data_IF_432221773646
#
_entry.id   IF_432221773646
#
_cell.length_a   1.000
_cell.length_b   1.000
_cell.length_c   1.000
_cell.angle_alpha   90.00
_cell.angle_beta   90.00
_cell.angle_gamma   90.00
#
_symmetry.space_group_name_H-M   'P 1'
#
loop_
_entity.id
_entity.type
_entity.pdbx_description
1 polymer ?
#
# COMPACT_ATOMS: atom_id res chain seq x y z
N UNK A 1 20.33 -9.44 115.19
CA UNK A 1 19.13 -10.09 115.03
C UNK A 1 18.83 -10.69 113.70
N UNK A 2 18.22 -11.97 113.60
CA UNK A 2 18.10 -13.40 112.93
C UNK A 2 17.71 -12.96 111.59
N UNK A 3 18.14 -13.33 110.41
CA UNK A 3 17.21 -14.44 109.86
C UNK A 3 18.33 -15.15 108.45
N UNK A 4 18.31 -16.41 108.43
CA UNK A 4 18.54 -17.16 107.18
C UNK A 4 17.81 -17.28 105.99
N UNK A 5 17.78 -17.67 105.56
CA UNK A 5 17.25 -18.83 104.27
C UNK A 5 18.34 -18.41 102.33
N UNK A 6 18.90 -19.31 102.56
CA UNK A 6 18.61 -20.74 101.66
C UNK A 6 18.29 -20.79 100.40
N UNK A 7 19.44 -21.14 99.11
CA UNK A 7 19.13 -21.86 98.09
C UNK A 7 18.46 -20.94 96.72
N UNK A 8 19.33 -20.70 95.33
CA UNK A 8 19.40 -21.51 94.00
C UNK A 8 20.03 -21.40 93.34
N UNK A 9 20.77 -22.77 92.90
CA UNK A 9 22.03 -22.88 91.90
C UNK A 9 20.95 -22.80 90.54
N UNK A 10 21.30 -21.77 89.67
CA UNK A 10 21.12 -21.39 88.38
C UNK A 10 22.79 -21.33 87.31
N UNK A 11 22.80 -22.43 86.91
CA UNK A 11 24.09 -22.81 85.93
C UNK A 11 23.46 -22.07 84.55
N UNK A 12 24.28 -21.12 84.62
CA UNK A 12 23.69 -20.22 82.73
C UNK A 12 24.88 -21.08 82.06
N UNK A 13 24.61 -22.43 81.44
CA UNK A 13 25.08 -22.70 80.06
C UNK A 13 24.76 -21.78 78.31
N UNK A 14 26.04 -20.99 78.45
CA UNK A 14 25.93 -20.20 77.18
C UNK A 14 26.52 -21.69 76.12
N UNK A 15 25.08 -22.12 75.47
CA UNK A 15 25.15 -22.69 74.18
C UNK A 15 25.78 -21.63 73.26
N UNK A 16 26.50 -21.45 72.89
CA UNK A 16 26.77 -20.85 71.55
C UNK A 16 26.14 -22.24 70.32
N UNK A 17 25.25 -21.82 70.07
CA UNK A 17 24.55 -22.64 68.74
C UNK A 17 25.27 -21.56 67.70
N UNK A 18 26.17 -22.69 67.01
CA UNK A 18 26.95 -22.42 65.77
C UNK A 18 25.50 -22.83 64.56
N UNK A 19 25.28 -22.39 64.46
CA UNK A 19 24.11 -22.65 62.63
C UNK A 19 25.27 -22.80 62.06
N UNK A 20 25.58 -23.75 61.67
CA UNK A 20 26.33 -24.17 60.93
C UNK A 20 24.98 -24.64 59.16
N UNK A 21 24.50 -23.51 59.30
CA UNK A 21 23.39 -22.86 58.12
C UNK A 21 24.33 -23.80 56.45
N UNK A 22 24.15 -25.19 56.18
CA UNK A 22 24.22 -26.12 54.81
C UNK A 22 24.20 -24.65 54.24
N UNK A 23 24.96 -24.08 53.21
CA UNK A 23 24.54 -23.41 52.30
C UNK A 23 25.13 -25.24 51.07
N UNK A 24 23.62 -25.19 50.92
CA UNK A 24 23.91 -26.76 49.84
C UNK A 24 24.74 -26.32 48.82
N UNK A 25 26.14 -26.97 48.60
CA UNK A 25 27.16 -26.72 47.98
C UNK A 25 26.78 -26.71 46.73
N UNK A 26 26.18 -25.36 45.70
CA UNK A 26 25.94 -24.91 44.73
C UNK A 26 27.39 -24.61 43.39
N UNK A 27 28.59 -25.25 44.39
CA UNK A 27 29.44 -25.60 43.70
C UNK A 27 29.41 -25.99 42.59
N UNK A 28 29.67 -24.82 41.68
CA UNK A 28 30.36 -25.11 40.22
C UNK A 28 28.70 -24.83 39.03
N UNK A 29 27.76 -24.50 40.04
CA UNK A 29 26.30 -24.21 39.08
C UNK A 29 26.81 -22.36 38.69
N UNK A 30 26.60 -22.11 37.76
CA UNK A 30 26.68 -20.65 37.16
C UNK A 30 25.66 -19.97 38.05
N UNK A 31 25.55 -18.81 38.47
CA UNK A 31 24.64 -18.37 39.56
C UNK A 31 24.99 -16.61 39.19
N UNK A 32 23.79 -15.97 40.16
CA UNK A 32 23.71 -14.30 39.62
C UNK A 32 24.28 -14.11 38.52
N UNK A 33 23.32 -13.92 37.71
CA UNK A 33 24.03 -13.13 36.53
C UNK A 33 23.56 -12.17 36.13
N UNK A 34 24.18 -11.31 35.52
CA UNK A 34 23.94 -10.08 35.02
C UNK A 34 24.74 -10.02 33.74
N UNK A 35 23.92 -9.12 33.04
CA UNK A 35 24.42 -9.17 31.10
C UNK A 35 24.37 -7.38 31.39
N UNK A 36 25.75 -7.09 31.00
CA UNK A 36 25.50 -5.53 29.61
C UNK A 36 26.83 -5.66 28.78
N UNK A 37 25.86 -4.62 28.00
CA UNK A 37 24.44 -3.86 27.73
C UNK A 37 23.63 -4.87 28.42
N UNK A 38 22.07 -4.02 29.12
CA UNK A 38 21.03 -5.45 29.30
C UNK A 38 20.10 -5.66 27.71
N UNK A 39 20.28 -4.62 26.35
CA UNK A 39 19.68 -4.89 25.47
C UNK A 39 20.93 -4.10 24.12
N UNK A 40 20.61 -4.68 23.82
CA UNK A 40 21.26 -4.11 22.00
C UNK A 40 20.73 -5.23 20.68
N UNK A 41 21.47 -4.41 20.06
CA UNK A 41 20.98 -5.22 18.47
C UNK A 41 22.03 -6.44 18.31
N UNK A 42 21.65 -7.04 16.87
CA UNK A 42 22.96 -8.05 16.92
C UNK A 42 24.35 -8.04 16.51
N UNK A 43 24.86 -8.76 17.07
CA UNK A 43 26.53 -8.71 16.78
C UNK A 43 27.15 -7.67 17.67
N UNK A 44 25.81 -7.15 18.45
CA UNK A 44 26.46 -6.38 19.89
C UNK A 44 27.55 -7.25 20.48
N UNK A 45 28.54 -6.70 20.57
CA UNK A 45 29.27 -7.65 22.57
C UNK A 45 29.02 -7.32 23.16
N UNK A 46 28.91 -8.58 24.33
CA UNK A 46 28.19 -8.65 25.84
C UNK A 46 29.17 -8.89 26.77
N UNK A 47 29.20 -8.57 27.83
CA UNK A 47 29.75 -8.84 29.31
C UNK A 47 28.79 -9.86 30.11
N UNK A 48 28.87 -10.84 30.14
CA UNK A 48 27.53 -11.77 30.85
C UNK A 48 28.67 -11.99 32.87
N UNK A 49 28.54 -11.69 33.34
CA UNK A 49 28.73 -11.55 34.73
C UNK A 49 28.43 -12.00 35.65
N UNK A 50 28.48 -12.89 36.35
CA UNK A 50 28.48 -13.88 37.62
C UNK A 50 29.03 -14.27 38.38
N UNK A 51 28.90 -16.00 38.60
CA UNK A 51 30.06 -16.93 39.68
C UNK A 51 29.75 -18.20 39.00
N UNK A 52 31.01 -18.80 39.12
CA UNK A 52 31.00 -20.22 38.55
C UNK A 52 31.18 -20.22 36.84
N UNK A 53 31.66 -18.94 36.37
CA UNK A 53 31.57 -18.68 35.01
C UNK A 53 32.96 -19.24 34.23
N UNK A 54 33.64 -20.20 34.75
CA UNK A 54 34.79 -20.58 34.25
C UNK A 54 34.92 -21.96 32.95
N UNK A 55 33.94 -22.44 33.45
CA UNK A 55 33.49 -24.00 32.53
C UNK A 55 32.29 -23.31 32.01
N UNK A 56 31.89 -22.78 31.43
CA UNK A 56 30.79 -22.59 30.57
C UNK A 56 31.50 -22.68 28.69
N UNK A 57 30.67 -23.61 28.20
CA UNK A 57 30.48 -24.73 27.03
C UNK A 57 29.85 -23.98 25.65
N UNK A 58 28.81 -23.19 26.41
CA UNK A 58 27.32 -22.99 25.72
C UNK A 58 26.64 -21.82 26.21
N UNK A 59 26.39 -20.94 25.46
CA UNK A 59 25.90 -19.19 25.35
C UNK A 59 24.44 -19.98 24.75
N UNK A 60 23.23 -19.64 24.45
CA UNK A 60 22.25 -19.36 23.65
C UNK A 60 21.14 -18.56 24.08
N UNK A 61 20.73 -17.60 22.98
CA UNK A 61 19.61 -16.66 23.23
C UNK A 61 18.03 -17.47 22.96
N UNK A 62 17.42 -17.64 23.31
CA UNK A 62 16.91 -19.05 23.84
C UNK A 62 17.32 -20.03 23.16
N UNK A 63 16.37 -19.93 21.63
CA UNK A 63 17.27 -21.33 20.89
C UNK A 63 18.16 -21.29 20.19
N UNK A 64 18.79 -19.70 20.16
CA UNK A 64 19.87 -19.54 19.10
C UNK A 64 21.23 -19.69 19.95
N UNK A 65 22.21 -20.36 19.41
CA UNK A 65 23.81 -20.45 20.16
C UNK A 65 23.94 -19.23 19.51
N UNK A 66 24.98 -18.53 20.54
CA UNK A 66 26.14 -17.62 20.63
C UNK A 66 27.31 -17.85 20.38
N UNK A 67 27.96 -16.97 19.45
CA UNK A 67 29.73 -17.35 19.41
C UNK A 67 30.57 -16.80 21.04
N UNK A 68 31.24 -17.32 21.51
CA UNK A 68 32.04 -17.20 22.55
C UNK A 68 33.15 -17.97 22.32
N UNK A 69 34.27 -17.41 22.85
CA UNK A 69 35.46 -17.99 23.17
C UNK A 69 35.51 -18.68 24.75
N UNK A 70 35.73 -19.76 25.17
CA UNK A 70 36.25 -20.41 26.02
C UNK A 70 37.64 -19.83 26.98
N UNK A 71 38.32 -19.78 26.14
CA UNK A 71 39.54 -19.29 26.58
C UNK A 71 39.85 -18.10 27.31
N UNK A 72 38.53 -17.00 27.49
CA UNK A 72 38.83 -15.94 27.97
C UNK A 72 37.57 -15.99 28.75
N UNK A 73 37.12 -17.14 28.90
CA UNK A 73 36.13 -17.49 30.47
C UNK A 73 36.83 -17.17 31.60
N UNK A 74 36.12 -16.44 32.60
CA UNK A 74 37.09 -15.87 34.27
C UNK A 74 36.01 -17.35 35.20
N UNK A 75 36.36 -16.53 36.19
CA UNK A 75 35.21 -17.31 37.36
C UNK A 75 34.13 -16.36 37.32
N UNK A 76 34.51 -15.29 37.08
CA UNK A 76 32.89 -13.80 37.06
C UNK A 76 32.48 -13.62 35.97
N UNK A 77 32.83 -13.74 35.02
CA UNK A 77 32.72 -13.11 33.36
C UNK A 77 32.83 -14.21 32.31
N UNK A 78 32.19 -14.02 31.28
CA UNK A 78 32.31 -14.47 30.41
C UNK A 78 32.00 -13.70 28.89
N UNK A 79 32.77 -13.21 27.57
CA UNK A 79 32.39 -12.85 26.53
C UNK A 79 32.13 -13.30 25.95
N UNK A 80 30.54 -12.71 24.79
CA UNK A 80 30.01 -12.98 23.49
C UNK A 80 29.52 -12.08 22.54
N UNK A 81 28.92 -12.18 22.07
CA UNK A 81 28.26 -11.10 20.88
C UNK A 81 26.70 -11.95 20.85
N UNK A 82 25.58 -10.59 20.49
CA UNK A 82 24.14 -10.87 20.37
C UNK A 82 24.37 -11.89 18.83
N UNK A 83 23.72 -13.05 18.84
CA UNK A 83 23.43 -13.72 18.03
C UNK A 83 23.04 -12.80 16.32
N UNK A 84 23.48 -12.48 15.22
CA UNK A 84 22.80 -12.71 14.15
C UNK A 84 21.47 -12.97 13.58
N UNK A 85 21.13 -14.30 14.10
CA UNK A 85 19.62 -14.85 14.10
C UNK A 85 18.78 -15.08 14.72
N UNK A 86 19.12 -14.28 15.86
CA UNK A 86 18.97 -13.89 17.35
C UNK A 86 17.35 -13.45 16.96
N UNK A 87 16.32 -13.57 17.12
CA UNK A 87 14.87 -12.94 17.26
C UNK A 87 14.71 -11.62 18.21
N UNK A 88 14.33 -10.65 17.60
CA UNK A 88 13.73 -9.53 18.25
C UNK A 88 12.82 -9.76 19.12
N UNK A 89 13.50 -8.70 20.37
CA UNK A 89 12.27 -8.83 22.00
C UNK A 89 13.71 -9.40 22.84
N UNK A 90 12.10 -9.46 24.25
CA UNK A 90 13.17 -10.01 25.16
C UNK A 90 12.98 -11.73 24.46
N UNK A 91 14.21 -12.58 25.53
CA UNK A 91 14.65 -13.82 25.75
C UNK A 91 15.68 -13.72 26.73
N UNK A 92 15.54 -15.48 26.92
CA UNK A 92 16.66 -15.85 27.65
C UNK A 92 17.92 -15.68 27.40
N UNK A 93 18.75 -15.37 27.87
CA UNK A 93 20.13 -16.34 27.62
C UNK A 93 20.57 -17.03 28.71
N UNK A 94 20.86 -18.45 28.04
CA UNK A 94 20.87 -19.54 28.81
C UNK A 94 22.14 -19.82 28.75
N UNK A 95 23.04 -20.05 29.64
CA UNK A 95 24.44 -20.55 30.00
C UNK A 95 24.74 -21.87 30.21
N UNK A 96 25.56 -22.45 29.63
CA UNK A 96 25.30 -24.07 30.27
C UNK A 96 26.66 -24.25 30.69
N UNK A 97 27.59 -25.05 31.40
CA UNK A 97 28.53 -25.49 31.91
C UNK A 97 29.09 -26.73 31.51
N UNK A 98 30.64 -27.18 31.56
CA UNK A 98 30.65 -28.68 31.08
C UNK A 98 29.97 -29.37 32.21
N UNK A 99 29.53 -29.43 33.17
CA UNK A 99 28.89 -30.65 34.37
C UNK A 99 27.31 -30.42 33.95
N UNK A 100 26.81 -29.76 32.82
CA UNK A 100 25.57 -29.67 32.21
C UNK A 100 24.11 -28.59 33.18
N UNK A 101 25.08 -28.11 33.74
CA UNK A 101 24.55 -27.18 34.97
C UNK A 101 24.37 -26.01 34.17
N UNK A 102 23.00 -24.96 34.69
CA UNK A 102 22.47 -24.06 33.59
C UNK A 102 21.90 -23.31 34.40
N UNK A 103 21.95 -21.61 33.77
CA UNK A 103 21.86 -20.57 34.55
C UNK A 103 21.19 -19.74 33.31
N UNK A 104 20.42 -18.61 33.49
CA UNK A 104 19.65 -17.94 33.06
C UNK A 104 19.20 -15.97 33.61
N UNK A 105 19.52 -15.16 32.43
CA UNK A 105 19.60 -14.22 32.54
C UNK A 105 18.49 -13.40 31.79
N UNK A 106 17.85 -12.53 31.74
CA UNK A 106 16.91 -11.60 30.79
C UNK A 106 17.77 -10.66 30.01
N UNK A 107 17.35 -10.60 28.60
CA UNK A 107 18.32 -9.80 27.99
C UNK A 107 17.10 -9.76 26.67
N UNK A 108 16.84 -7.99 26.24
CA UNK A 108 16.74 -7.31 24.84
C UNK A 108 17.01 -7.81 23.84
N UNK A 109 17.17 -8.09 22.85
CA UNK A 109 17.69 -8.01 21.30
C UNK A 109 16.40 -6.66 20.66
N UNK A 110 16.98 -5.67 20.49
CA UNK A 110 16.87 -4.94 19.85
C UNK A 110 16.26 -4.88 18.48
N UNK A 111 15.71 -4.61 17.73
CA UNK A 111 15.23 -4.09 16.30
C UNK A 111 15.39 -2.98 15.87
N UNK A 112 16.48 -2.93 14.37
CA UNK A 112 16.50 -1.95 13.78
C UNK A 112 15.30 -1.09 13.50
N UNK A 113 15.32 -0.15 12.95
CA UNK A 113 13.96 0.85 12.46
C UNK A 113 13.63 -0.08 11.29
N UNK A 114 12.26 -0.19 10.47
CA UNK A 114 11.91 -0.88 9.27
C UNK A 114 12.81 0.39 7.98
N UNK A 115 12.32 -0.52 6.67
CA UNK A 115 12.88 0.27 5.80
C UNK A 115 12.01 0.14 4.56
N UNK A 116 11.51 0.97 3.99
CA UNK A 116 10.48 1.20 2.70
C UNK A 116 11.33 1.16 1.81
N UNK A 117 11.32 0.35 0.53
CA UNK A 117 12.10 0.55 -0.34
C UNK A 117 11.14 0.97 -2.22
N UNK A 118 9.95 0.28 -1.55
CA UNK A 118 8.94 0.99 -2.98
C UNK A 118 7.92 0.47 -2.18
N UNK A 119 6.47 0.86 -3.20
CA UNK A 119 5.17 0.49 -3.03
C UNK A 119 4.27 0.38 -4.73
N UNK A 120 3.95 -0.50 -4.70
CA UNK A 120 2.95 -0.95 -6.15
C UNK A 120 1.00 -1.46 -5.96
N UNK A 121 0.83 -1.01 -6.25
CA UNK A 121 1.03 0.69 -7.28
C UNK A 121 1.31 1.27 -6.34
N UNK A 122 1.83 2.71 -7.24
CA UNK A 122 1.43 4.41 -6.95
C UNK A 122 0.04 4.87 -7.06
N UNK A 123 -0.68 4.63 -7.61
CA UNK A 123 -1.66 4.95 -8.06
C UNK A 123 -3.03 3.62 -7.06
N UNK A 124 -3.89 4.26 -6.15
CA UNK A 124 -4.68 3.15 -5.70
C UNK A 124 -6.20 3.78 -5.48
N UNK A 125 -7.18 3.09 -5.89
CA UNK A 125 -8.44 3.72 -5.45
C UNK A 125 -8.82 3.08 -3.73
N UNK A 126 -9.75 4.14 -3.09
CA UNK A 126 -10.16 3.16 -1.96
C UNK A 126 -10.70 1.65 -2.25
N UNK A 127 -9.90 0.81 -1.23
CA UNK A 127 -10.30 -0.59 -1.28
C UNK A 127 -9.45 -1.47 -1.52
N UNK A 128 -8.85 -1.01 -2.78
CA UNK A 128 -7.38 -1.50 -3.32
C UNK A 128 -6.60 -2.04 -2.59
N UNK A 129 -5.82 -3.00 -2.82
CA UNK A 129 -4.49 -3.50 -2.25
C UNK A 129 -3.49 -3.12 -2.72
N UNK A 130 -2.22 -2.29 -2.17
CA UNK A 130 -1.32 -1.87 -2.42
C UNK A 130 -0.34 -3.24 -1.47
N UNK A 131 1.07 -3.51 -2.62
CA UNK A 131 2.37 -3.93 -1.77
C UNK A 131 3.21 -2.83 -1.26
N UNK A 132 3.62 -3.03 -0.27
CA UNK A 132 4.85 -2.49 0.41
C UNK A 132 6.33 -3.30 0.22
N UNK A 133 7.46 -3.10 -0.45
CA UNK A 133 8.51 -3.69 -0.22
C UNK A 133 9.54 -2.93 0.77
N UNK A 134 10.84 -3.44 1.14
CA UNK A 134 11.25 -3.26 1.72
C UNK A 134 12.07 -4.24 2.71
N UNK A 135 12.50 -3.50 4.28
CA UNK A 135 13.21 -4.80 4.99
C UNK A 135 12.70 -4.52 6.59
N UNK A 136 12.47 -5.33 7.50
CA UNK A 136 13.08 -5.49 8.38
C UNK A 136 11.01 -5.36 9.31
N UNK A 137 9.97 -5.61 8.51
CA UNK A 137 8.59 -5.76 8.34
C UNK A 137 8.43 -7.19 9.59
N UNK A 138 8.64 -6.67 10.70
CA UNK A 138 8.87 -7.78 11.87
C UNK A 138 8.42 -7.00 12.85
N UNK A 139 7.11 -7.42 13.97
CA UNK A 139 6.62 -7.06 15.08
C UNK A 139 6.13 -5.54 14.48
N UNK A 140 5.02 -5.78 13.82
CA UNK A 140 4.38 -4.35 12.75
C UNK A 140 3.04 -4.29 14.15
N UNK A 141 3.14 -2.72 13.96
CA UNK A 141 2.39 -1.91 15.04
C UNK A 141 1.06 -1.31 14.31
N UNK A 142 1.68 -0.72 13.24
CA UNK A 142 0.79 -0.07 12.17
C UNK A 142 1.42 0.34 10.78
N UNK A 143 0.27 0.46 9.93
CA UNK A 143 0.66 1.21 8.43
C UNK A 143 -0.37 2.41 8.53
N UNK A 144 -0.08 3.15 7.90
CA UNK A 144 -1.04 4.42 7.85
C UNK A 144 -0.69 5.12 5.77
N UNK A 145 -1.65 5.77 5.63
CA UNK A 145 -1.55 6.29 4.18
C UNK A 145 -1.74 7.84 4.45
N UNK A 146 -1.09 8.81 4.37
CA UNK A 146 -0.89 9.91 5.13
C UNK A 146 -1.65 10.17 6.57
N UNK A 147 -2.46 10.44 7.16
CA UNK A 147 -2.81 10.60 8.39
C UNK A 147 -4.02 9.29 8.71
N UNK A 148 -4.15 8.55 7.65
CA UNK A 148 -5.11 7.82 7.58
C UNK A 148 -4.51 6.00 8.02
N UNK A 149 -5.39 5.54 8.68
CA UNK A 149 -4.60 4.12 9.20
C UNK A 149 -4.98 2.79 8.14
N UNK A 150 -4.12 2.62 7.15
CA UNK A 150 -4.15 1.29 6.43
C UNK A 150 -4.37 -0.03 7.28
N UNK A 151 -5.24 -1.19 6.03
CA UNK A 151 -5.93 -2.58 6.70
C UNK A 151 -4.47 -3.02 6.29
N UNK A 152 -3.74 -4.02 7.31
CA UNK A 152 -2.58 -5.16 7.07
C UNK A 152 -3.90 -6.20 6.89
N UNK A 153 -3.16 -6.75 5.19
CA UNK A 153 -3.44 -7.82 4.81
C UNK A 153 -3.06 -9.13 4.66
N UNK A 154 -2.04 -9.07 4.74
CA UNK A 154 -0.74 -10.08 4.76
C UNK A 154 0.62 -9.25 5.01
N UNK A 155 1.22 -10.04 6.10
CA UNK A 155 2.64 -9.37 6.72
C UNK A 155 3.15 -10.37 7.32
N UNK A 156 3.22 -11.59 6.24
CA UNK A 156 3.65 -12.59 6.95
C UNK A 156 5.13 -12.78 6.33
N UNK A 157 5.98 -11.94 5.41
CA UNK A 157 7.24 -11.14 5.08
C UNK A 157 7.52 -10.36 5.45
N UNK A 158 8.73 -10.85 5.83
CA UNK A 158 9.62 -9.70 6.37
C UNK A 158 10.44 -9.09 5.83
N UNK A 159 10.09 -8.88 4.51
CA UNK A 159 10.50 -8.08 3.16
C UNK A 159 9.33 -7.25 2.27
N UNK A 160 8.12 -8.19 2.58
CA UNK A 160 6.79 -7.43 1.28
C UNK A 160 5.59 -7.33 2.68
N UNK A 161 5.22 -6.21 2.84
CA UNK A 161 3.44 -6.25 3.54
C UNK A 161 2.42 -5.87 2.48
N UNK A 162 1.17 -6.09 2.47
CA UNK A 162 0.15 -5.96 1.72
C UNK A 162 -0.81 -4.83 2.50
N UNK A 163 -1.30 -4.04 2.42
CA UNK A 163 -2.34 -3.54 2.92
C UNK A 163 -3.26 -3.10 2.11
N UNK A 164 -4.72 -2.73 2.51
CA UNK A 164 -5.99 -2.31 2.12
C UNK A 164 -6.08 -0.80 1.97
N UNK A 165 -6.07 0.19 0.87
CA UNK A 165 -6.54 1.37 1.23
C UNK A 165 -7.78 1.08 1.79
N UNK A 166 -8.11 2.25 2.91
CA UNK A 166 -8.91 2.71 4.14
C UNK A 166 -10.04 3.67 3.06
N UNK A 167 -11.37 3.69 3.36
CA UNK A 167 -12.51 4.52 3.22
C UNK A 167 -12.30 6.07 3.68
N UNK A 168 -11.71 7.02 2.43
CA UNK A 168 -11.56 8.19 3.13
C UNK A 168 -10.24 8.41 3.20
N UNK A 169 -9.33 7.79 2.85
CA UNK A 169 -7.81 8.21 2.90
C UNK A 169 -7.77 8.80 1.78
N UNK A 170 -6.38 9.69 2.37
CA UNK A 170 -6.58 10.80 1.46
C UNK A 170 -4.83 10.45 0.48
N UNK A 171 -4.68 10.96 -0.80
CA UNK A 171 -2.97 10.76 -1.31
C UNK A 171 -1.95 11.32 -0.22
N UNK A 172 -0.88 10.30 0.24
CA UNK A 172 0.27 10.59 1.50
C UNK A 172 1.33 9.81 1.29
N UNK A 173 2.19 10.09 2.06
CA UNK A 173 3.20 9.14 1.97
C UNK A 173 2.74 8.08 3.07
N UNK A 174 3.19 6.40 2.97
CA UNK A 174 2.85 5.53 3.30
C UNK A 174 4.24 5.47 4.49
N UNK A 175 3.31 5.19 5.87
CA UNK A 175 4.21 5.26 7.37
C UNK A 175 3.82 3.71 7.49
N UNK A 176 4.85 2.78 7.98
CA UNK A 176 5.30 1.97 8.91
C UNK A 176 5.65 1.55 10.10
N UNK A 177 4.96 1.21 11.04
CA UNK A 177 5.75 1.68 12.43
C UNK A 177 5.84 -0.10 12.54
N UNK A 178 7.51 -0.50 13.41
CA UNK A 178 7.26 -1.48 14.55
C UNK A 178 7.85 -1.28 15.65
N UNK A 179 8.20 -2.48 15.98
CA UNK A 179 8.40 -2.34 17.58
C UNK A 179 10.35 -1.96 17.38
N UNK A 180 10.59 -1.97 16.24
CA UNK A 180 12.05 -1.14 15.81
C UNK A 180 12.19 0.20 15.41
N UNK A 181 11.37 1.19 15.45
CA UNK A 181 10.78 2.12 14.90
C UNK A 181 9.98 2.49 13.60
N UNK A 182 9.99 3.93 13.28
CA UNK A 182 9.17 3.96 11.73
C UNK A 182 10.00 4.53 10.39
N UNK A 183 9.33 3.43 9.74
CA UNK A 183 9.38 3.94 7.91
C UNK A 183 8.86 4.76 7.63
N UNK A 184 9.20 5.77 6.53
CA UNK A 184 8.03 6.57 5.77
C UNK A 184 9.16 6.40 4.29
N UNK A 185 7.59 6.58 3.87
CA UNK A 185 7.93 5.79 2.24
C UNK A 185 8.63 7.49 1.35
N UNK A 186 9.69 6.89 0.25
CA UNK A 186 9.91 8.14 -0.38
C UNK A 186 9.11 9.12 -1.26
N UNK A 187 8.16 8.40 -1.75
CA UNK A 187 7.14 9.08 -2.40
C UNK A 187 5.58 9.33 -2.18
N UNK A 188 4.97 9.82 -2.49
CA UNK A 188 3.45 9.69 -1.81
C UNK A 188 2.66 8.73 -2.45
N UNK A 189 2.23 8.15 -2.02
CA UNK A 189 0.69 7.31 -2.95
C UNK A 189 -0.40 8.22 -3.11
N UNK A 190 -0.55 8.26 -4.13
CA UNK A 190 -2.05 8.60 -5.17
C UNK A 190 -2.93 7.94 -4.30
N UNK A 191 -4.24 8.35 -3.72
CA UNK A 191 -5.22 7.76 -3.47
C UNK A 191 -6.28 8.29 -4.51
N UNK A 192 -6.37 7.79 -5.29
CA UNK A 192 -7.26 7.85 -6.99
C UNK A 192 -7.62 7.15 -7.31
N UNK A 193 -8.37 7.16 -8.51
CA UNK A 193 -8.92 6.25 -9.90
C UNK A 193 -7.69 6.44 -10.24
N UNK A 194 -7.37 4.71 -10.79
CA UNK A 194 -6.39 4.92 -11.50
C UNK A 194 -7.20 4.92 -13.01
N UNK A 195 -6.24 6.26 -13.48
CA UNK A 195 -7.06 6.26 -15.12
C UNK A 195 -5.66 6.06 -16.25
N UNK A 196 -6.59 5.57 -17.12
CA UNK A 196 -5.50 5.55 -18.84
C UNK A 196 -6.62 7.18 -18.86
N UNK A 197 -5.46 8.12 -19.32
CA UNK A 197 -5.93 9.68 -20.29
C UNK A 197 -5.76 9.17 -21.36
N UNK A 198 -6.94 9.43 -22.24
CA UNK A 198 -7.25 9.53 -23.98
C UNK A 198 -6.63 10.91 -24.10
N UNK A 199 -7.35 12.18 -23.63
CA UNK A 199 -7.11 12.91 -23.90
C UNK A 199 -7.20 13.75 -22.47
N UNK A 200 -6.60 15.33 -22.37
CA UNK A 200 -6.72 16.39 -21.70
C UNK A 200 -7.33 17.51 -22.45
N UNK A 201 -7.01 17.46 -24.16
CA UNK A 201 -6.68 18.34 -25.46
C UNK A 201 -5.84 19.36 -24.54
N UNK A 202 -5.00 19.63 -23.79
CA UNK A 202 -3.89 20.48 -22.82
C UNK A 202 -2.82 19.58 -23.42
N UNK A 203 -2.24 18.65 -24.18
CA UNK A 203 -1.01 17.95 -24.19
C UNK A 203 -0.68 16.18 -23.65
N UNK A 204 -1.54 16.45 -22.82
CA UNK A 204 -1.50 14.66 -22.43
C UNK A 204 -2.28 13.91 -22.50
N UNK A 205 -2.14 12.62 -22.18
CA UNK A 205 -2.97 11.44 -22.64
C UNK A 205 -2.33 10.71 -24.05
N UNK A 206 -3.07 9.46 -24.45
CA UNK A 206 -2.69 8.84 -25.66
C UNK A 206 -3.27 9.56 -27.10
N UNK A 207 -4.29 10.00 -26.88
CA UNK A 207 -4.92 11.03 -28.19
C UNK A 207 -4.40 12.63 -27.65
N UNK A 208 -3.94 13.37 -27.21
CA UNK A 208 -3.78 14.88 -26.51
C UNK A 208 -4.57 15.66 -27.04
N UNK A 209 -4.30 15.63 -27.76
CA UNK A 209 -5.10 17.03 -28.74
C UNK A 209 -5.93 16.76 -29.92
N UNK A 210 -6.64 17.65 -30.27
CA UNK A 210 -7.51 17.99 -31.17
C UNK A 210 -7.49 17.28 -33.01
N UNK A 211 -5.75 17.37 -33.23
CA UNK A 211 -5.73 16.71 -34.50
C UNK A 211 -5.55 14.83 -34.23
N UNK A 212 -5.84 14.68 -32.77
CA UNK A 212 -5.87 12.99 -32.70
C UNK A 212 -7.21 12.74 -32.90
N UNK A 213 -7.85 13.65 -33.06
CA UNK A 213 -9.87 13.38 -33.30
C UNK A 213 -9.93 13.92 -34.88
N UNK A 214 -10.83 13.39 -35.38
CA UNK A 214 -11.43 13.69 -36.72
C UNK A 214 -12.96 13.72 -36.03
N UNK A 215 -13.38 14.52 -37.42
CA UNK A 215 -14.79 14.68 -37.34
C UNK A 215 -15.62 13.48 -38.44
N UNK A 216 -16.68 13.30 -38.59
CA UNK A 216 -17.55 12.63 -39.61
C UNK A 216 -19.01 12.99 -39.64
N UNK A 217 -19.45 12.43 -40.30
CA UNK A 217 -20.95 12.65 -41.00
C UNK A 217 -21.22 14.79 -41.01
N UNK A 218 -22.41 15.18 -40.45
CA UNK A 218 -22.87 16.32 -40.59
C UNK A 218 -22.49 17.22 -39.12
N UNK A 219 -21.31 16.89 -39.22
CA UNK A 219 -20.60 17.97 -38.67
C UNK A 219 -20.21 19.23 -39.14
N UNK A 220 -21.06 20.54 -38.23
CA UNK A 220 -20.80 21.52 -38.35
C UNK A 220 -18.88 22.48 -37.86
N UNK A 221 -18.79 21.43 -36.90
CA UNK A 221 -17.31 22.41 -36.40
C UNK A 221 -16.73 21.44 -35.30
N UNK A 222 -15.07 21.04 -35.43
CA UNK A 222 -14.83 20.51 -33.98
C UNK A 222 -13.35 21.27 -33.92
N UNK A 223 -13.24 22.09 -32.79
CA UNK A 223 -12.36 23.00 -32.44
C UNK A 223 -11.57 22.98 -31.52
N UNK A 224 -10.62 22.81 -31.13
CA UNK A 224 -9.88 22.85 -29.79
C UNK A 224 -10.25 24.47 -29.35
N UNK A 225 -11.00 25.03 -27.84
CA UNK A 225 -10.83 26.17 -27.38
C UNK A 225 -10.85 25.91 -25.85
N UNK A 226 -10.71 27.48 -25.38
CA UNK A 226 -10.62 27.14 -23.98
C UNK A 226 -11.67 28.54 -23.59
N UNK A 227 -12.38 28.79 -24.15
CA UNK A 227 -13.25 29.80 -24.56
C UNK A 227 -14.80 29.75 -24.76
N UNK A 228 -15.54 29.78 -24.18
CA UNK A 228 -17.04 29.72 -24.55
C UNK A 228 -17.35 27.63 -24.87
N UNK A 229 -17.58 27.50 -23.53
CA UNK A 229 -18.21 28.04 -22.33
C UNK A 229 -17.05 28.14 -21.80
N UNK A 230 -16.86 28.71 -19.94
CA UNK A 230 -15.64 28.78 -19.64
C UNK A 230 -15.01 27.59 -19.31
N UNK A 231 -13.54 27.24 -19.61
CA UNK A 231 -12.87 26.16 -19.09
C UNK A 231 -12.86 25.41 -17.97
N UNK A 232 -13.21 24.00 -17.88
CA UNK A 232 -13.19 23.69 -16.21
C UNK A 232 -11.43 23.36 -16.18
N UNK A 233 -11.01 23.02 -16.85
CA UNK A 233 -8.84 23.36 -17.07
C UNK A 233 -8.58 23.40 -18.41
N UNK A 234 -7.70 24.41 -18.77
CA UNK A 234 -7.01 24.44 -20.20
C UNK A 234 -7.91 24.45 -21.02
N UNK A 235 -7.71 23.55 -22.41
CA UNK A 235 -8.48 23.58 -23.40
C UNK A 235 -9.49 22.39 -23.30
N UNK A 236 -10.71 22.07 -24.34
CA UNK A 236 -11.26 21.41 -24.41
C UNK A 236 -11.84 20.94 -25.64
N UNK A 237 -12.01 20.39 -26.55
CA UNK A 237 -12.93 19.87 -27.22
C UNK A 237 -14.13 20.23 -27.70
N UNK A 238 -14.57 21.61 -28.74
CA UNK A 238 -15.83 21.80 -28.90
C UNK A 238 -16.32 21.18 -29.95
N UNK A 239 -17.39 20.33 -30.31
CA UNK A 239 -18.31 19.69 -31.24
C UNK A 239 -19.43 20.43 -31.48
N UNK A 240 -19.78 20.64 -32.34
CA UNK A 240 -21.65 20.89 -32.65
C UNK A 240 -21.61 20.63 -34.05
N UNK A 241 -23.05 19.68 -34.17
CA UNK A 241 -23.38 18.77 -35.05
C UNK A 241 -23.59 20.22 -36.23
N UNK A 242 -24.47 19.43 -37.39
CA UNK A 242 -25.35 20.50 -38.00
C UNK A 242 -26.60 20.45 -38.28
N UNK A 243 -27.62 21.50 -37.06
CA UNK A 243 -28.72 21.06 -36.48
C UNK A 243 -30.04 21.25 -37.84
N UNK A 244 -29.32 21.54 -38.88
CA UNK A 244 -30.54 22.12 -40.10
C UNK A 244 -30.75 20.61 -41.12
N UNK A 245 -29.66 19.47 -41.14
CA UNK A 245 -30.16 18.21 -41.29
C UNK A 245 -30.97 17.54 -40.66
N UNK A 246 -31.56 16.76 -42.06
CA UNK A 246 -32.59 15.18 -41.67
C UNK A 246 -32.68 14.28 -42.02
N UNK A 247 -31.07 13.72 -42.18
CA UNK A 247 -30.79 12.43 -42.35
C UNK A 247 -29.46 12.06 -42.16
N UNK A 248 -28.42 12.93 -41.01
CA UNK A 248 -27.02 12.33 -41.20
C UNK A 248 -27.01 11.84 -39.66
N UNK A 249 -25.72 11.06 -39.53
CA UNK A 249 -24.86 10.89 -38.68
C UNK A 249 -24.27 12.24 -38.01
N UNK A 250 -23.62 12.54 -37.11
CA UNK A 250 -22.70 13.40 -36.55
C UNK A 250 -22.03 13.12 -35.68
N UNK A 251 -20.52 13.23 -35.67
CA UNK A 251 -19.49 12.56 -34.33
C UNK A 251 -18.23 13.09 -34.75
N UNK A 252 -17.66 12.62 -33.55
CA UNK A 252 -15.65 12.75 -33.39
C UNK A 252 -15.40 11.41 -32.99
N UNK A 253 -14.39 11.11 -33.25
CA UNK A 253 -13.42 9.97 -32.91
C UNK A 253 -12.11 10.14 -32.77
N UNK A 254 -11.27 9.89 -31.59
CA UNK A 254 -10.15 9.14 -32.01
C UNK A 254 -9.47 8.86 -33.06
N UNK A 255 -8.11 9.07 -34.07
CA UNK A 255 -7.68 8.60 -34.63
C UNK A 255 -7.53 6.85 -34.52
N UNK A 256 -7.00 5.96 -34.49
CA UNK A 256 -6.79 4.61 -33.88
C UNK A 256 -5.00 4.62 -33.94
N UNK A 257 -4.37 3.92 -33.24
CA UNK A 257 -3.21 4.02 -32.62
C UNK A 257 -2.46 3.40 -33.72
N UNK A 258 -1.50 4.09 -34.14
CA UNK A 258 -0.59 3.95 -35.21
C UNK A 258 -1.00 3.68 -36.83
N UNK A 259 -0.84 2.82 -36.81
CA UNK A 259 -0.81 2.41 -39.13
C UNK A 259 -1.52 1.12 -38.86
N UNK A 260 -2.43 0.35 -37.52
CA UNK A 260 -2.47 -0.93 -37.30
C UNK A 260 -3.36 -1.07 -36.15
N UNK A 261 -4.12 -2.47 -35.94
CA UNK A 261 -5.16 -2.09 -34.78
C UNK A 261 -4.65 -2.14 -33.40
N UNK A 262 -3.56 -0.93 -33.30
CA UNK A 262 -3.18 -0.32 -31.68
C UNK A 262 -4.12 -0.40 -30.80
N UNK A 263 -4.18 -0.97 -29.28
CA UNK A 263 -5.05 -0.48 -28.36
C UNK A 263 -4.54 0.10 -27.24
N UNK A 264 -5.45 1.11 -26.55
CA UNK A 264 -5.47 1.64 -25.42
C UNK A 264 -4.61 1.17 -24.90
N UNK A 265 -3.80 -0.33 -24.63
CA UNK A 265 -3.84 -1.08 -23.67
C UNK A 265 -3.86 -1.18 -22.30
N UNK A 266 -5.32 -1.01 -22.09
CA UNK A 266 -5.84 -1.66 -21.27
C UNK A 266 -6.27 -2.92 -20.54
N UNK A 267 -5.71 -3.17 -19.29
CA UNK A 267 -5.43 -4.45 -18.93
C UNK A 267 -6.54 -5.37 -17.67
N UNK A 268 -7.36 -3.79 -17.30
CA UNK A 268 -8.61 -4.42 -16.86
C UNK A 268 -9.57 -5.15 -17.23
N UNK A 269 -10.54 -5.74 -16.30
CA UNK A 269 -12.04 -6.32 -16.69
C UNK A 269 -12.83 -5.33 -17.38
N UNK A 270 -13.90 -5.89 -17.96
CA UNK A 270 -15.01 -4.93 -18.20
C UNK A 270 -15.56 -4.68 -17.12
N UNK A 271 -15.95 -5.79 -15.72
CA UNK A 271 -16.62 -5.18 -15.06
C UNK A 271 -15.73 -3.90 -13.81
N UNK A 272 -14.55 -3.90 -14.17
CA UNK A 272 -13.72 -3.03 -13.20
C UNK A 272 -13.38 -1.45 -14.03
N UNK A 273 -13.44 -1.66 -15.73
CA UNK A 273 -13.38 -0.28 -16.13
C UNK A 273 -14.57 0.55 -16.74
N UNK A 274 -14.72 1.73 -16.31
CA UNK A 274 -15.41 2.75 -17.00
C UNK A 274 -14.56 4.02 -17.56
N UNK A 275 -15.57 4.37 -18.76
CA UNK A 275 -15.03 5.38 -19.48
C UNK A 275 -15.60 6.66 -18.98
N UNK A 276 -15.03 7.42 -18.52
CA UNK A 276 -14.84 8.94 -18.18
C UNK A 276 -14.85 10.01 -18.98
N UNK A 277 -15.38 11.23 -19.36
CA UNK A 277 -15.35 12.11 -19.81
C UNK A 277 -15.98 13.67 -19.30
N UNK A 278 -15.48 14.43 -18.56
CA UNK A 278 -16.37 16.00 -18.41
C UNK A 278 -16.39 16.48 -19.96
N UNK A 279 -17.70 17.09 -19.64
CA UNK A 279 -18.71 17.66 -20.76
C UNK A 279 -19.37 18.70 -20.27
N UNK A 280 -20.03 19.91 -21.16
CA UNK A 280 -20.81 20.86 -21.32
C UNK A 280 -21.60 21.47 -22.60
N UNK A 281 -22.71 21.04 -22.13
CA UNK A 281 -23.30 21.24 -23.36
C UNK A 281 -23.94 22.74 -23.63
N UNK A 282 -22.98 23.94 -23.48
CA UNK A 282 -23.35 25.27 -23.33
C UNK A 282 -24.53 26.03 -23.15
N UNK A 283 -25.31 25.15 -21.96
CA UNK A 283 -26.39 25.53 -22.33
C UNK A 283 -27.35 25.03 -23.04
N UNK A 284 -27.38 23.87 -24.12
CA UNK A 284 -27.87 23.50 -24.89
C UNK A 284 -28.59 22.13 -24.22
N UNK A 285 -29.98 22.40 -24.07
CA UNK A 285 -31.04 21.24 -23.05
C UNK A 285 -31.40 20.25 -23.93
N UNK A 286 -31.02 19.99 -25.66
CA UNK A 286 -31.49 19.25 -26.06
C UNK A 286 -30.47 17.95 -26.31
N UNK A 287 -29.11 17.89 -25.86
CA UNK A 287 -27.88 17.52 -26.42
C UNK A 287 -27.93 16.01 -25.69
N UNK A 288 -27.77 15.67 -26.83
CA UNK A 288 -27.86 13.65 -26.51
C UNK A 288 -26.38 13.56 -27.25
N UNK A 289 -25.36 12.17 -26.98
CA UNK A 289 -24.23 12.59 -26.95
C UNK A 289 -24.44 10.25 -26.81
N UNK A 290 -24.53 10.16 -27.96
CA UNK A 290 -23.97 8.56 -28.26
C UNK A 290 -22.16 7.79 -27.75
N UNK A 291 -22.12 7.66 -26.33
CA UNK A 291 -20.41 7.62 -26.28
C UNK A 291 -20.14 6.32 -26.45
N UNK A 292 -18.87 6.33 -27.55
CA UNK A 292 -18.76 4.67 -28.01
C UNK A 292 -17.69 4.53 -27.74
N UNK A 293 -17.33 3.30 -28.00
CA UNK A 293 -15.73 2.56 -27.75
C UNK A 293 -15.95 1.48 -28.54
N UNK A 294 -14.91 1.44 -29.65
CA UNK A 294 -14.44 0.90 -30.83
C UNK A 294 -13.07 -0.65 -30.75
N UNK A 295 -13.67 -1.50 -30.68
CA UNK A 295 -12.58 -2.53 -31.03
C UNK A 295 -12.23 -3.28 -32.34
N UNK A 296 -12.33 -2.18 -33.33
CA UNK A 296 -11.39 -2.69 -34.20
C UNK A 296 -10.89 -1.49 -34.75
N UNK A 297 -10.14 -0.88 -36.06
CA UNK A 297 -9.39 0.05 -36.66
C UNK A 297 -10.94 0.32 -37.63
N UNK A 298 -11.38 -1.29 -38.15
CA UNK A 298 -12.46 -0.94 -39.04
C UNK A 298 -13.97 -0.71 -38.48
N UNK A 299 -15.00 0.17 -39.37
CA UNK A 299 -15.97 0.73 -38.60
C UNK A 299 -17.07 -0.63 -38.95
N UNK A 300 -17.62 -1.24 -37.78
CA UNK A 300 -18.44 -2.01 -38.34
C UNK A 300 -19.70 -2.07 -37.00
N UNK A 301 -20.52 -2.75 -37.33
CA UNK A 301 -22.05 -2.07 -35.93
C UNK A 301 -21.90 -3.37 -34.78
N UNK A 302 -20.83 -4.59 -35.12
CA UNK A 302 -20.69 -5.24 -33.82
C UNK A 302 -19.18 -5.38 -33.31
N UNK A 303 -18.84 -4.23 -33.37
CA UNK A 303 -17.46 -3.30 -33.12
C UNK A 303 -17.26 -2.31 -32.35
N UNK A 304 -18.68 -1.94 -32.43
CA UNK A 304 -19.04 -0.54 -32.02
C UNK A 304 -19.89 -0.86 -30.81
N UNK A 305 -19.59 -0.37 -29.72
CA UNK A 305 -20.15 -0.71 -28.26
C UNK A 305 -20.12 0.90 -27.70
N UNK A 306 -21.85 1.28 -27.40
CA UNK A 306 -22.53 1.99 -27.42
C UNK A 306 -23.13 2.12 -25.94
N UNK A 307 -23.50 3.50 -25.80
CA UNK A 307 -24.75 4.03 -24.84
C UNK A 307 -24.92 5.36 -25.24
N UNK A 308 -26.44 5.74 -25.16
CA UNK A 308 -26.76 7.04 -25.09
C UNK A 308 -26.76 7.54 -23.79
N UNK A 309 -26.59 9.06 -23.84
CA UNK A 309 -26.59 9.38 -22.72
C UNK A 309 -26.95 11.00 -22.92
N UNK A 310 -27.58 11.44 -22.08
CA UNK A 310 -28.36 13.18 -22.10
C UNK A 310 -27.14 13.98 -21.32
N UNK A 311 -26.58 15.30 -22.21
CA UNK A 311 -26.16 15.92 -20.91
C UNK A 311 -27.07 17.28 -20.99
N UNK A 312 -27.27 16.64 -19.66
CA UNK A 312 -28.60 17.35 -18.35
C UNK A 312 -27.56 18.63 -17.82
N UNK A 313 -28.21 19.49 -17.59
CA UNK A 313 -27.51 20.70 -16.50
C UNK A 313 -26.81 21.66 -17.04
N UNK A 314 -26.28 22.56 -15.87
CA UNK A 314 -25.54 23.71 -16.47
C UNK A 314 -24.34 23.42 -16.33
N UNK A 315 -23.31 24.17 -17.07
CA UNK A 315 -21.81 24.25 -16.49
C UNK A 315 -20.92 22.78 -17.01
N UNK A 316 -19.72 22.34 -16.58
CA UNK A 316 -19.32 21.04 -16.53
C UNK A 316 -19.57 19.83 -15.86
N UNK A 317 -19.70 18.75 -16.26
CA UNK A 317 -20.11 17.39 -15.69
C UNK A 317 -18.96 16.61 -15.97
N UNK A 318 -19.34 15.38 -15.15
CA UNK A 318 -18.41 14.14 -15.48
C UNK A 318 -19.24 13.36 -15.51
N UNK A 319 -19.23 12.63 -16.99
CA UNK A 319 -20.01 11.32 -17.29
C UNK A 319 -19.01 10.31 -16.54
N UNK A 320 -19.76 9.17 -16.30
CA UNK A 320 -19.30 7.88 -15.85
C UNK A 320 -19.88 6.60 -16.33
N UNK A 321 -19.47 6.05 -17.39
CA UNK A 321 -20.20 4.75 -17.89
C UNK A 321 -19.32 3.85 -17.91
N UNK A 322 -19.37 2.67 -17.43
CA UNK A 322 -19.29 1.38 -16.76
C UNK A 322 -19.33 0.72 -18.38
N UNK A 323 -18.50 0.04 -18.56
CA UNK A 323 -18.02 -0.42 -19.72
C UNK A 323 -19.02 -1.76 -20.10
N UNK A 324 -19.53 -2.27 -18.76
CA UNK A 324 -20.24 -3.20 -18.96
C UNK A 324 -21.71 -2.83 -19.13
N UNK A 325 -22.21 -1.14 -19.20
CA UNK A 325 -23.53 -0.58 -20.22
C UNK A 325 -23.07 -0.09 -21.27
N UNK A 326 -22.01 -0.06 -22.02
CA UNK A 326 -21.80 -0.29 -23.12
C UNK A 326 -22.02 -1.25 -24.37
N UNK A 327 -23.08 -1.41 -24.98
CA UNK A 327 -23.50 -2.92 -26.02
C UNK A 327 -22.96 -2.90 -27.14
N UNK A 328 -23.03 -3.74 -27.59
CA UNK A 328 -22.17 -4.00 -29.75
C UNK A 328 -23.21 -3.63 -30.35
N UNK A 329 -23.70 -3.34 -31.65
CA UNK A 329 -24.44 -2.58 -32.31
C UNK A 329 -24.75 -1.39 -32.02
N UNK A 330 -24.10 -0.67 -31.92
CA UNK A 330 -24.87 0.88 -31.10
C UNK A 330 -25.28 0.84 -30.17
N UNK A 331 -25.07 -0.03 -28.99
CA UNK A 331 -26.14 -0.24 -28.19
C UNK A 331 -27.35 -0.82 -28.47
N UNK A 332 -27.39 -1.00 -29.23
CA UNK A 332 -29.14 -2.67 -29.67
C UNK A 332 -28.85 -4.09 -29.67
N UNK A 333 -27.07 -4.19 -28.92
CA UNK A 333 -26.77 -5.55 -28.97
C UNK A 333 -27.06 -5.70 -27.45
N UNK A 334 -26.28 -7.06 -27.31
CA UNK A 334 -26.07 -7.63 -25.88
C UNK A 334 -24.49 -7.95 -25.39
N UNK A 335 -23.81 -7.92 -26.37
CA UNK A 335 -22.66 -7.96 -25.74
C UNK A 335 -21.39 -6.79 -25.17
N UNK A 336 -20.95 -6.97 -24.43
CA UNK A 336 -20.16 -6.01 -23.57
C UNK A 336 -18.74 -5.87 -24.87
N UNK A 337 -18.17 -4.67 -24.35
CA UNK A 337 -16.61 -4.46 -24.66
C UNK A 337 -15.52 -5.29 -23.70
N UNK A 338 -14.69 -5.66 -24.37
CA UNK A 338 -13.41 -6.22 -23.47
C UNK A 338 -12.31 -4.77 -24.02
N UNK A 339 -12.12 -4.36 -22.69
CA UNK A 339 -11.21 -3.34 -22.67
C UNK A 339 -9.69 -3.30 -23.35
N UNK A 340 -9.11 -4.26 -23.55
CA UNK A 340 -7.85 -4.77 -23.95
C UNK A 340 -7.78 -4.80 -25.37
N UNK A 341 -9.31 -4.49 -26.17
CA UNK A 341 -9.76 -4.50 -27.62
C UNK A 341 -9.77 -3.19 -28.58
N UNK A 342 -9.73 -2.33 -27.03
CA UNK A 342 -10.47 -1.17 -27.05
C UNK A 342 -9.32 -0.40 -28.06
N UNK A 343 -9.83 0.18 -29.76
CA UNK A 343 -8.79 1.25 -30.53
C UNK A 343 -9.60 2.29 -29.98
N UNK A 344 -10.91 2.96 -30.36
CA UNK A 344 -10.96 4.51 -29.99
C UNK A 344 -12.12 4.39 -29.29
N UNK A 345 -11.80 6.05 -28.98
CA UNK A 345 -13.35 6.50 -28.52
C UNK A 345 -14.07 7.36 -29.32
N UNK A 346 -15.47 7.53 -29.09
CA UNK A 346 -16.49 8.06 -30.35
C UNK A 346 -17.15 8.87 -29.31
N UNK A 347 -18.00 9.99 -30.08
CA UNK A 347 -19.11 10.74 -29.75
C UNK A 347 -19.74 10.75 -30.63
N UNK A 348 -20.79 10.44 -30.94
CA UNK A 348 -21.87 10.56 -31.68
C UNK A 348 -23.18 11.55 -31.40
N UNK A 349 -23.47 12.65 -32.23
CA UNK A 349 -24.77 13.35 -31.37
C UNK A 349 -25.97 12.67 -32.35
N UNK A 350 -27.21 12.09 -30.74
CA UNK A 350 -27.82 11.29 -31.30
C UNK A 350 -29.38 12.41 -31.48
N UNK A 351 -30.23 12.40 -32.91
CA UNK A 351 -31.43 12.91 -32.61
C UNK A 351 -31.11 14.45 -32.49
N UNK A 352 -30.61 14.93 -33.50
CA UNK A 352 -29.65 16.43 -33.74
C UNK A 352 -30.55 17.31 -34.51
N UNK A 353 -31.40 16.46 -35.81
CA UNK A 353 -32.39 17.12 -36.47
C UNK A 353 -33.26 17.96 -35.98
N UNK A 354 -33.23 17.95 -34.76
CA UNK A 354 -34.54 19.00 -34.15
C UNK A 354 -34.34 19.65 -32.94
N UNK A 355 -33.02 19.83 -32.54
CA UNK A 355 -32.28 20.57 -31.61
C UNK A 355 -30.94 21.21 -31.97
N UNK A 356 -30.51 22.17 -31.62
CA UNK A 356 -29.25 22.59 -31.61
C UNK A 356 -28.23 21.97 -30.56
N UNK A 357 -27.55 21.47 -30.75
CA UNK A 357 -26.74 20.38 -29.76
C UNK A 357 -25.45 20.85 -29.99
N UNK A 358 -24.49 21.16 -28.42
CA UNK A 358 -23.47 21.66 -28.22
C UNK A 358 -22.67 20.38 -27.09
N UNK A 359 -21.84 19.82 -27.68
CA UNK A 359 -20.74 18.79 -26.75
C UNK A 359 -19.23 19.64 -26.67
N UNK A 360 -18.72 20.11 -25.14
CA UNK A 360 -17.96 20.83 -25.06
C UNK A 360 -17.02 19.64 -24.38
N UNK A 361 -15.81 18.95 -24.66
CA UNK A 361 -15.92 17.95 -23.94
C UNK A 361 -13.99 17.97 -23.47
N UNK A 362 -14.21 17.15 -22.38
CA UNK A 362 -12.52 17.19 -21.75
C UNK A 362 -12.10 16.15 -21.06
N UNK A 363 -10.81 15.62 -20.43
CA UNK A 363 -10.77 14.78 -19.35
C UNK A 363 -11.29 13.46 -19.80
N UNK A 364 -11.53 13.01 -21.13
CA UNK A 364 -11.62 11.57 -21.91
C UNK A 364 -10.50 10.33 -21.03
N UNK A 365 -10.77 9.30 -20.42
CA UNK A 365 -10.23 8.59 -19.78
C UNK A 365 -10.79 7.33 -19.82
N UNK A 366 -10.13 6.27 -19.32
CA UNK A 366 -10.62 4.99 -18.97
C UNK A 366 -10.26 4.77 -17.25
N UNK A 367 -10.74 4.92 -16.54
CA UNK A 367 -11.06 4.45 -15.10
C UNK A 367 -11.10 2.90 -14.62
N UNK A 368 -9.72 2.47 -14.01
CA UNK A 368 -10.37 1.19 -13.18
C UNK A 368 -8.89 0.58 -11.91
#
# INVERSE_FOLDING_TARGET
MKKRIIYCTWLWLITTLLFTGCRKDTSGTPADLSVSPASAFPETFLTISGHDMQDIVSIKFDSTAASFSSVFNTSTAVLTNVPTNAHYGDQLITLTNRLGKTATVNFTVMQPAPVISSFNPANAPEGDTITITGKLFTRIQSVSIGSTPAIITDSSSKTQLKVKIPTGASSGLITVVTAGGTATSASILTVGERALLVADFDGAGIRPNGGSWYSYGDMNSKTVTNTNPDPKNGFFLKAVPNATSTNGYAGISTYAIGSGSETFGLTSTTAATTLKFDVNNNGKTGTMLQVIVQESTTDNNSTNFAKTVAINGTGWNTISLPLTQLFNNYGGGTVTPNPANITKVKFHFSGYASAAMEANIDNVRFAY
#
